data_IF_908712589840
#
_entry.id   IF_908712589840
#
_cell.length_a   1.000
_cell.length_b   1.000
_cell.length_c   1.000
_cell.angle_alpha   90.00
_cell.angle_beta   90.00
_cell.angle_gamma   90.00
#
_symmetry.space_group_name_H-M   'P 1'
#
loop_
_entity.id
_entity.type
_entity.pdbx_description
1 polymer ?
#
# COMPACT_ATOMS: atom_id res chain seq x y z
N UNK A 1 -8.79 12.04 7.97
CA UNK A 1 -8.15 11.59 6.43
C UNK A 1 -8.01 10.21 6.61
N UNK A 2 -8.65 9.55 5.67
CA UNK A 2 -8.92 8.22 5.42
C UNK A 2 -7.76 7.28 5.21
N UNK A 3 -6.55 8.20 4.59
CA UNK A 3 -5.48 7.60 4.73
C UNK A 3 -4.40 7.05 5.67
N UNK A 4 -5.00 8.00 6.83
CA UNK A 4 -4.26 7.47 7.95
C UNK A 4 -4.43 6.11 8.56
N UNK A 5 -5.01 5.54 8.61
CA UNK A 5 -6.28 4.31 9.14
C UNK A 5 -4.82 3.05 8.22
N UNK A 6 -4.64 3.37 7.39
CA UNK A 6 -3.94 2.56 6.14
C UNK A 6 -2.50 1.85 6.16
N UNK A 7 -2.11 3.70 6.18
CA UNK A 7 -1.19 4.18 6.30
C UNK A 7 -0.31 3.62 7.50
N UNK A 8 -0.88 3.14 8.70
CA UNK A 8 -0.64 2.96 10.46
C UNK A 8 -0.81 1.71 9.91
N UNK A 9 -2.17 0.99 9.38
CA UNK A 9 -2.19 -0.21 9.39
C UNK A 9 -0.41 -1.20 8.77
N UNK A 10 -0.28 -0.34 7.39
CA UNK A 10 1.26 -1.02 6.65
C UNK A 10 2.19 -0.72 7.81
N UNK A 11 2.17 -0.02 8.32
CA UNK A 11 3.47 0.76 8.98
C UNK A 11 3.56 -0.43 10.01
N UNK A 12 2.83 -1.19 10.84
CA UNK A 12 2.67 -1.56 11.76
C UNK A 12 3.23 -3.11 11.23
N UNK A 13 3.06 -3.27 9.85
CA UNK A 13 3.63 -5.06 9.75
C UNK A 13 4.81 -4.86 8.83
N UNK A 14 5.47 -3.41 9.35
CA UNK A 14 7.06 -3.30 8.55
C UNK A 14 8.05 -3.16 9.60
N UNK A 15 9.10 -3.91 9.46
CA UNK A 15 10.10 -4.04 10.45
C UNK A 15 10.50 -2.51 11.24
N UNK A 16 10.74 -2.33 12.34
CA UNK A 16 11.13 -1.20 13.06
C UNK A 16 12.78 -0.45 13.11
N UNK A 17 12.97 -0.04 11.89
CA UNK A 17 14.18 0.29 11.56
C UNK A 17 13.97 1.34 10.52
N UNK A 18 15.57 1.95 10.56
CA UNK A 18 15.52 2.97 9.39
C UNK A 18 15.08 2.76 8.09
N UNK A 19 15.70 1.36 7.54
CA UNK A 19 14.98 1.28 6.64
C UNK A 19 13.32 1.60 6.08
N UNK A 20 12.48 0.91 6.96
CA UNK A 20 11.18 0.98 6.82
C UNK A 20 10.34 2.15 6.80
N UNK A 21 11.23 3.32 7.43
CA UNK A 21 11.03 4.84 6.92
C UNK A 21 10.77 4.85 5.37
N UNK A 22 11.83 4.25 5.12
CA UNK A 22 12.39 4.45 2.97
C UNK A 22 11.29 3.72 2.15
N UNK A 23 10.79 2.50 3.11
CA UNK A 23 9.87 1.81 2.82
C UNK A 23 8.47 2.06 2.47
N UNK A 24 8.09 2.69 3.78
CA UNK A 24 7.20 3.80 3.68
C UNK A 24 6.96 4.95 2.56
N UNK A 25 7.96 5.37 2.18
CA UNK A 25 7.80 6.81 1.80
C UNK A 25 7.43 6.04 -0.24
N UNK A 26 7.76 4.61 -0.57
CA UNK A 26 6.95 4.47 -1.79
C UNK A 26 5.67 3.43 -1.42
N UNK A 27 5.40 3.76 -0.33
CA UNK A 27 3.69 3.63 -0.53
C UNK A 27 3.12 4.72 -0.82
N UNK A 28 2.54 5.08 -1.70
CA UNK A 28 1.29 6.25 -2.25
C UNK A 28 -0.37 5.80 -1.45
N UNK A 29 -1.01 6.52 -1.12
CA UNK A 29 -2.48 6.17 -0.96
C UNK A 29 -2.96 8.02 -1.13
N UNK A 30 -3.85 7.23 -1.55
CA UNK A 30 -5.38 8.32 -2.19
C UNK A 30 -6.53 8.28 -1.19
N UNK A 31 -7.29 9.07 -1.03
CA UNK A 31 -8.21 8.78 -0.52
C UNK A 31 -9.62 8.63 -1.84
N UNK A 32 -9.43 9.22 -2.96
CA UNK A 32 -10.15 8.75 -3.87
C UNK A 32 -9.87 7.86 -5.08
N UNK A 33 -10.69 7.31 -6.01
CA UNK A 33 -10.50 6.38 -6.89
C UNK A 33 -9.22 6.35 -7.88
N UNK A 34 -8.51 7.77 -8.16
CA UNK A 34 -7.90 7.99 -9.01
C UNK A 34 -6.47 8.29 -8.61
N UNK A 35 -5.37 8.10 -8.80
CA UNK A 35 -4.10 8.42 -9.08
C UNK A 35 -3.61 9.20 -10.06
N UNK A 36 -2.59 10.40 -9.65
CA UNK A 36 -2.07 10.77 -10.71
C UNK A 36 -0.54 9.81 -11.23
N UNK A 37 -0.55 8.89 -11.29
CA UNK A 37 0.74 7.66 -11.82
C UNK A 37 0.35 6.81 -13.08
N UNK A 38 0.09 8.24 -13.87
CA UNK A 38 -0.54 7.23 -15.48
C UNK A 38 0.87 7.46 -15.82
N UNK A 39 1.76 8.14 -15.72
CA UNK A 39 2.87 8.01 -16.47
C UNK A 39 4.05 6.58 -15.62
N UNK A 40 3.70 5.65 -14.89
CA UNK A 40 4.62 4.65 -14.56
C UNK A 40 3.53 3.54 -14.53
N UNK A 41 2.58 3.69 -15.93
CA UNK A 41 2.12 2.36 -16.43
C UNK A 41 1.97 1.61 -15.23
N UNK A 42 1.35 1.72 -14.19
CA UNK A 42 1.05 0.22 -12.87
C UNK A 42 -0.07 -0.74 -13.38
N UNK A 43 0.74 -1.70 -12.86
CA UNK A 43 0.64 -3.18 -12.97
C UNK A 43 -0.34 -3.39 -12.21
N UNK A 44 -1.54 -3.84 -12.28
CA UNK A 44 -2.56 -4.35 -10.93
C UNK A 44 -2.18 -5.43 -9.94
N UNK A 45 -2.26 -5.56 -8.67
CA UNK A 45 -1.47 -6.24 -7.90
C UNK A 45 -3.00 -7.36 -7.81
N UNK A 46 -2.22 -9.05 -8.71
CA UNK A 46 -3.17 -10.00 -8.59
C UNK A 46 -2.88 -10.51 -6.80
N UNK A 47 -4.44 -10.61 -6.52
CA UNK A 47 -4.09 -11.13 -4.95
C UNK A 47 -4.03 -12.85 -4.72
N UNK A 48 -3.04 -12.94 -4.67
CA UNK A 48 -2.97 -14.90 -4.80
C UNK A 48 -3.07 -15.73 -3.61
N UNK A 49 -4.47 -15.04 -3.06
CA UNK A 49 -4.85 -16.09 -1.94
C UNK A 49 -5.59 -17.16 -2.50
N UNK A 50 -4.56 -18.39 -2.56
CA UNK A 50 -5.18 -19.59 -2.62
C UNK A 50 -5.98 -19.84 -1.06
N UNK A 51 -7.29 -20.19 -1.58
CA UNK A 51 -8.43 -21.24 -0.65
C UNK A 51 -9.01 -19.99 0.52
N UNK A 52 -10.50 -19.39 -0.24
CA UNK A 52 -11.65 -19.59 1.17
C UNK A 52 -12.83 -19.61 0.62
N UNK A 53 -13.29 -20.90 -0.10
CA UNK A 53 -14.22 -21.77 -0.31
C UNK A 53 -14.84 -22.08 0.51
N UNK A 54 -15.53 -21.36 1.43
CA UNK A 54 -16.95 -22.11 2.05
C UNK A 54 -17.98 -21.02 2.38
#
# INVERSE_FOLDING_TARGET
KPEYLLYHAVRRMLPKNKLARQMLSKLKIYAGPEHPHTAQQPVELVRTSKKASA
#
